data_IF_746063215438
#
_entry.id   IF_746063215438
#
_cell.length_a   1.000
_cell.length_b   1.000
_cell.length_c   1.000
_cell.angle_alpha   90.00
_cell.angle_beta   90.00
_cell.angle_gamma   90.00
#
_symmetry.space_group_name_H-M   'P 1'
#
loop_
_entity.id
_entity.type
_entity.pdbx_description
1 polymer ?
#
# COMPACT_ATOMS: atom_id res chain seq x y z
N UNK A 1 -3.43 7.76 -20.24
CA UNK A 1 -3.55 5.98 -19.90
C UNK A 1 -3.94 6.05 -19.30
N UNK A 2 -4.81 4.67 -18.70
CA UNK A 2 -5.05 4.54 -17.01
C UNK A 2 -3.74 3.50 -16.40
N UNK A 3 -4.14 3.33 -15.45
CA UNK A 3 -2.43 2.75 -14.76
C UNK A 3 -3.37 0.91 -14.96
N UNK A 4 -2.47 0.52 -14.94
CA UNK A 4 -2.73 -1.14 -15.12
C UNK A 4 -3.38 -1.82 -14.48
N UNK A 5 -4.18 -2.47 -14.38
CA UNK A 5 -5.59 -3.12 -13.50
C UNK A 5 -5.53 -4.91 -13.74
N UNK A 6 -5.52 -5.07 -14.69
CA UNK A 6 -4.86 -6.36 -15.37
C UNK A 6 -3.25 -7.13 -15.65
N UNK A 7 -2.74 -7.92 -15.68
CA UNK A 7 -1.59 -8.86 -16.02
C UNK A 7 -1.68 -8.54 -17.56
N UNK A 8 -2.60 -8.48 -18.53
CA UNK A 8 -2.87 -8.55 -19.98
C UNK A 8 -1.99 -6.85 -20.59
N UNK A 9 -2.78 -5.70 -19.72
CA UNK A 9 -2.43 -4.56 -19.75
C UNK A 9 -0.97 -4.19 -19.39
N UNK A 10 -0.13 -4.81 -18.08
CA UNK A 10 0.98 -4.94 -17.94
C UNK A 10 2.12 -5.30 -18.91
N UNK A 11 1.70 -6.31 -19.75
CA UNK A 11 2.43 -6.97 -20.93
C UNK A 11 2.27 -5.72 -22.19
N UNK A 12 1.00 -5.32 -22.43
CA UNK A 12 0.80 -4.54 -23.94
C UNK A 12 1.08 -3.28 -23.50
N UNK A 13 1.91 -2.62 -21.94
CA UNK A 13 3.13 -1.88 -21.91
C UNK A 13 4.28 -2.35 -22.49
N UNK A 14 4.55 -3.34 -22.55
CA UNK A 14 6.35 -4.11 -22.73
C UNK A 14 6.84 -3.88 -21.63
N UNK A 15 6.10 -4.20 -20.33
CA UNK A 15 6.40 -4.77 -19.29
C UNK A 15 6.91 -5.64 -18.41
N UNK A 16 7.93 -6.27 -18.33
CA UNK A 16 8.26 -7.29 -17.52
C UNK A 16 8.04 -8.08 -16.49
N UNK A 17 7.64 -6.84 -15.56
CA UNK A 17 7.16 -6.67 -14.43
C UNK A 17 7.00 -5.52 -14.05
N UNK A 18 6.53 -5.08 -12.15
CA UNK A 18 6.37 -3.81 -11.90
C UNK A 18 6.99 -3.93 -10.68
N UNK A 19 7.29 -2.48 -10.72
CA UNK A 19 8.50 -2.39 -9.36
C UNK A 19 7.10 -1.90 -8.21
N UNK A 20 6.21 -1.30 -8.23
CA UNK A 20 5.09 -1.63 -7.15
C UNK A 20 3.89 -1.97 -7.59
N UNK A 21 3.29 -2.94 -6.53
CA UNK A 21 1.31 -2.80 -6.64
C UNK A 21 0.55 -1.80 -5.60
N UNK A 22 -0.25 -1.65 -6.35
CA UNK A 22 -0.77 -0.58 -5.37
C UNK A 22 -2.07 -1.77 -4.85
N UNK A 23 -2.34 -1.64 -4.05
CA UNK A 23 -3.44 -2.50 -3.25
C UNK A 23 -4.40 -1.30 -2.81
N UNK A 24 -5.92 -1.14 -3.24
CA UNK A 24 -6.91 -0.77 -2.49
C UNK A 24 -7.86 -1.54 -1.89
N UNK A 25 -8.40 -0.74 -1.07
CA UNK A 25 -10.12 -1.74 -0.76
C UNK A 25 -11.09 -0.88 -1.22
N UNK A 26 -10.74 0.46 -1.90
CA UNK A 26 -11.94 0.78 -3.19
C UNK A 26 -12.26 0.39 -4.16
N UNK A 27 -13.13 0.46 -5.29
CA UNK A 27 -13.10 0.01 -6.69
C UNK A 27 -12.24 1.18 -7.17
N UNK A 28 -11.61 0.83 -8.63
CA UNK A 28 -10.96 1.57 -8.89
C UNK A 28 -11.19 2.86 -9.61
N UNK A 29 -10.87 4.17 -9.40
CA UNK A 29 -11.27 5.05 -9.71
C UNK A 29 -10.34 6.24 -10.04
N UNK A 30 -9.48 6.63 -11.04
CA UNK A 30 -8.27 7.58 -11.65
C UNK A 30 -9.04 8.90 -11.58
N UNK A 31 -9.12 9.55 -10.50
CA UNK A 31 -9.48 10.53 -10.36
C UNK A 31 -8.96 11.46 -9.28
N UNK A 32 -8.69 12.89 -9.13
CA UNK A 32 -7.75 13.68 -8.09
C UNK A 32 -8.16 13.70 -6.90
N UNK A 33 -9.39 13.22 -7.18
CA UNK A 33 -9.90 13.25 -5.43
C UNK A 33 -10.09 11.90 -4.67
N UNK A 34 -9.34 10.86 -5.52
CA UNK A 34 -8.19 9.62 -4.62
C UNK A 34 -7.08 9.52 -4.55
N UNK A 35 -6.82 9.26 -3.47
CA UNK A 35 -5.37 9.52 -3.06
C UNK A 35 -4.61 8.60 -3.36
N UNK A 36 -5.45 6.98 -3.45
CA UNK A 36 -4.29 5.94 -4.64
C UNK A 36 -4.43 6.57 -6.12
N UNK A 37 -4.88 7.48 -6.76
CA UNK A 37 -4.99 8.15 -7.78
C UNK A 37 -4.16 8.88 -7.53
N UNK A 38 -3.51 9.70 -7.12
CA UNK A 38 -2.27 10.91 -6.45
C UNK A 38 -1.36 10.32 -6.92
N UNK A 39 -1.06 9.15 -5.38
CA UNK A 39 0.06 8.44 -5.57
C UNK A 39 0.54 7.63 -6.39
N UNK A 40 -0.04 7.04 -6.92
CA UNK A 40 0.40 6.04 -8.32
C UNK A 40 0.57 7.23 -9.25
N UNK A 41 0.21 7.89 -9.60
CA UNK A 41 0.59 8.68 -10.77
C UNK A 41 2.02 9.49 -10.73
N UNK A 42 1.68 9.85 -9.63
CA UNK A 42 3.13 10.86 -9.01
C UNK A 42 4.46 9.23 -9.24
N UNK A 43 4.27 8.19 -8.53
CA UNK A 43 5.20 7.19 -8.73
C UNK A 43 4.87 6.77 -10.45
N UNK A 44 4.38 7.15 -11.34
CA UNK A 44 4.52 6.80 -12.46
C UNK A 44 5.48 8.06 -13.15
N UNK A 45 4.57 9.31 -12.61
CA UNK A 45 5.63 10.77 -13.13
C UNK A 45 7.42 10.18 -12.58
N UNK A 46 7.63 9.82 -11.43
CA UNK A 46 9.06 9.09 -11.40
C UNK A 46 9.68 8.24 -12.11
N UNK A 47 8.43 7.78 -13.05
CA UNK A 47 9.37 6.26 -13.44
C UNK A 47 9.33 5.26 -13.19
N UNK A 48 8.61 4.88 -12.02
CA UNK A 48 8.41 3.56 -11.46
C UNK A 48 6.89 3.03 -12.41
N UNK A 49 7.09 1.67 -12.24
CA UNK A 49 6.04 0.92 -13.32
C UNK A 49 5.04 0.54 -12.10
N UNK A 50 4.04 1.21 -11.79
CA UNK A 50 3.24 0.71 -10.48
C UNK A 50 2.03 0.34 -11.30
N UNK A 51 1.33 -1.00 -11.02
CA UNK A 51 -0.09 -1.63 -11.37
C UNK A 51 -0.97 -1.27 -9.86
N UNK A 52 -2.08 -1.20 -10.26
CA UNK A 52 -3.01 -1.53 -9.37
C UNK A 52 -3.94 -2.27 -8.82
N UNK A 53 -4.21 -2.60 -7.99
CA UNK A 53 -5.18 -3.87 -7.61
C UNK A 53 -6.26 -3.27 -6.91
N UNK A 54 -7.33 -2.72 -7.45
CA UNK A 54 -8.50 -3.05 -6.72
C UNK A 54 -9.12 -3.81 -6.17
N UNK A 55 -9.86 -3.27 -5.06
CA UNK A 55 -10.59 -4.47 -4.09
C UNK A 55 -10.78 -5.63 -4.12
N UNK A 56 -9.37 -6.14 -4.07
CA UNK A 56 -9.10 -7.76 -4.24
C UNK A 56 -9.84 -8.99 -3.40
N UNK A 57 -10.27 -10.03 -3.99
CA UNK A 57 -10.85 -10.48 -3.07
C UNK A 57 -9.81 -11.42 -2.04
N UNK A 58 -9.89 -10.66 -0.37
CA UNK A 58 -9.29 -11.39 0.18
C UNK A 58 -9.49 -12.98 0.93
N UNK A 59 -10.68 -13.43 0.44
CA UNK A 59 -10.77 -14.57 0.78
C UNK A 59 -9.98 -16.11 -0.21
N UNK A 60 -9.43 -15.60 -1.66
CA UNK A 60 -8.53 -15.95 -2.32
C UNK A 60 -7.35 -15.21 -2.38
N UNK A 61 -6.36 -15.90 -3.21
CA UNK A 61 -4.97 -15.77 -3.52
C UNK A 61 -4.73 -15.26 -4.87
N UNK A 62 -5.61 -15.26 -5.65
CA UNK A 62 -5.47 -15.40 -7.23
C UNK A 62 -5.12 -13.87 -7.51
N UNK A 63 -6.25 -12.90 -7.15
CA UNK A 63 -5.80 -11.74 -7.23
C UNK A 63 -4.67 -10.77 -6.80
N UNK A 64 -3.91 -11.66 -5.54
CA UNK A 64 -3.01 -10.67 -5.08
C UNK A 64 -1.67 -11.64 -5.71
N UNK A 65 -1.93 -12.54 -6.77
CA UNK A 65 -0.99 -13.18 -7.93
C UNK A 65 -0.69 -12.68 -8.67
N UNK A 66 -1.84 -12.26 -9.42
CA UNK A 66 -2.26 -11.17 -10.17
C UNK A 66 -1.01 -10.72 -11.25
N UNK A 67 -0.32 -9.86 -10.42
CA UNK A 67 0.79 -9.31 -11.18
C UNK A 67 2.30 -9.80 -10.74
N UNK A 68 2.23 -11.08 -10.16
CA UNK A 68 3.33 -11.61 -9.66
C UNK A 68 3.91 -10.84 -8.50
N UNK A 69 5.26 -11.53 -8.18
CA UNK A 69 6.30 -10.57 -7.18
C UNK A 69 6.82 -9.13 -7.69
N UNK A 70 6.55 -8.01 -7.43
CA UNK A 70 6.96 -6.40 -7.57
C UNK A 70 8.42 -6.42 -7.04
N UNK A 71 9.47 -5.87 -7.90
CA UNK A 71 10.38 -5.73 -8.05
C UNK A 71 11.13 -4.51 -6.56
N UNK A 72 10.21 -3.74 -6.00
CA UNK A 72 10.38 -3.15 -5.03
C UNK A 72 9.64 -3.26 -3.54
N UNK A 73 7.82 -3.54 -4.27
CA UNK A 73 7.21 -3.74 -3.05
C UNK A 73 5.63 -3.62 -3.45
N UNK A 74 5.17 -3.97 -2.30
CA UNK A 74 3.62 -3.19 -2.71
C UNK A 74 3.40 -2.17 -1.20
N UNK A 75 2.86 -1.43 -1.80
CA UNK A 75 1.65 -0.64 -1.09
C UNK A 75 0.34 -0.31 -0.88
N UNK A 76 -0.09 -0.20 0.01
CA UNK A 76 -1.76 -0.72 0.90
C UNK A 76 -1.77 0.43 1.38
N UNK A 77 -3.56 0.49 1.22
CA UNK A 77 -4.32 1.34 1.71
C UNK A 77 -5.90 1.05 1.61
N UNK A 78 -5.93 0.96 2.84
CA UNK A 78 -8.15 0.79 2.98
C UNK A 78 -9.21 1.57 2.03
N UNK A 79 -8.51 2.27 1.11
CA UNK A 79 -9.33 3.11 -0.10
C UNK A 79 -9.34 4.41 0.55
N UNK A 80 -10.44 5.43 0.31
CA UNK A 80 -10.56 6.66 1.11
C UNK A 80 -11.05 6.95 2.35
N UNK A 81 -11.62 6.16 2.97
CA UNK A 81 -12.41 5.61 4.05
C UNK A 81 -11.38 5.01 5.14
N UNK A 82 -11.99 5.02 6.45
CA UNK A 82 -11.35 3.58 7.24
C UNK A 82 -12.34 2.63 7.14
N UNK A 83 -12.00 1.28 6.63
CA UNK A 83 -12.48 0.07 6.51
C UNK A 83 -14.16 -0.03 7.53
N UNK A 84 -13.97 0.18 8.56
CA UNK A 84 -15.00 0.12 9.52
C UNK A 84 -15.86 1.21 9.61
N UNK A 85 -15.26 2.39 9.40
CA UNK A 85 -15.75 3.28 9.02
C UNK A 85 -17.32 3.09 7.82
N UNK A 86 -16.46 2.27 6.77
CA UNK A 86 -17.06 2.12 5.73
C UNK A 86 -18.73 1.27 5.92
N UNK A 87 -17.77 0.20 6.79
CA UNK A 87 -18.77 -0.99 7.18
C UNK A 87 -19.92 -0.58 8.18
N UNK A 88 -19.61 0.21 9.19
CA UNK A 88 -20.84 0.09 10.33
C UNK A 88 -20.83 1.80 10.64
N UNK A 89 -22.12 2.53 11.18
CA UNK A 89 -22.47 3.45 11.54
C UNK A 89 -22.12 3.39 13.30
N UNK A 90 -22.09 4.40 13.58
CA UNK A 90 -21.54 5.19 15.10
C UNK A 90 -22.41 4.43 15.79
N UNK A 91 -23.63 3.68 15.79
CA UNK A 91 -23.98 3.09 16.56
C UNK A 91 -23.58 1.32 16.26
N UNK A 92 -22.53 1.08 15.69
CA UNK A 92 -22.22 -0.14 15.49
C UNK A 92 -23.16 -1.20 14.16
N UNK A 93 -24.40 -1.00 14.43
CA UNK A 93 -25.01 -1.69 12.98
C UNK A 93 -24.35 -1.76 11.56
N UNK A 94 -24.53 -2.53 11.00
CA UNK A 94 -23.59 -2.69 9.44
C UNK A 94 -24.44 -1.69 9.05
N UNK A 95 -23.88 -1.32 7.65
CA UNK A 95 -24.06 -0.41 6.68
C UNK A 95 -24.90 -1.57 5.59
N UNK A 96 -26.11 -1.03 4.82
CA UNK A 96 -26.63 -1.88 3.95
C UNK A 96 -25.95 -1.40 2.23
N UNK A 97 -24.63 -0.43 2.52
CA UNK A 97 -24.20 -0.33 0.92
C UNK A 97 -23.10 0.11 1.03
N UNK A 98 -21.89 0.09 0.54
CA UNK A 98 -20.64 0.43 0.61
C UNK A 98 -20.12 1.69 -0.63
N UNK A 99 -20.18 2.67 -0.36
CA UNK A 99 -20.13 3.83 -1.27
C UNK A 99 -18.89 3.91 -2.40
N UNK A 100 -17.70 3.37 -2.39
CA UNK A 100 -16.41 2.91 -2.50
C UNK A 100 -16.47 1.70 -3.19
N UNK A 101 -17.59 0.67 -3.16
CA UNK A 101 -17.54 -0.64 -4.05
C UNK A 101 -18.18 -0.78 -4.96
N UNK A 102 -18.23 -1.10 -6.39
CA UNK A 102 -19.10 -1.61 -7.46
C UNK A 102 -20.33 -2.22 -7.30
N UNK A 103 -21.15 -1.11 -7.79
CA UNK A 103 -22.60 -1.38 -7.17
C UNK A 103 -23.14 -0.94 -6.04
N UNK A 104 -22.14 -0.19 -5.27
CA UNK A 104 -22.30 -0.54 -3.74
C UNK A 104 -22.68 -1.31 -2.89
N UNK A 105 -22.04 -2.63 -3.50
CA UNK A 105 -22.10 -4.32 -2.59
C UNK A 105 -21.35 -3.65 -1.40
N UNK A 106 -22.19 -3.90 -0.56
CA UNK A 106 -20.56 -4.50 0.83
C UNK A 106 -20.65 -5.75 1.12
N UNK A 107 -19.26 -5.82 1.77
CA UNK A 107 -18.62 -7.13 1.79
C UNK A 107 -17.44 -7.31 0.66
N UNK A 108 -17.66 -6.65 -0.15
CA UNK A 108 -16.38 -7.14 -0.91
C UNK A 108 -14.75 -6.74 -0.63
N UNK A 109 -14.65 -5.43 0.45
CA UNK A 109 -13.92 -4.95 1.38
C UNK A 109 -14.25 -5.76 2.61
N UNK A 110 -12.36 -6.46 3.02
CA UNK A 110 -12.58 -6.58 4.68
C UNK A 110 -12.53 -5.58 6.03
N UNK A 111 -13.50 -5.75 7.06
CA UNK A 111 -12.93 -5.37 7.87
C UNK A 111 -11.52 -5.29 8.52
N UNK A 112 -10.89 -4.02 9.19
CA UNK A 112 -9.83 -3.49 9.50
C UNK A 112 -8.57 -4.30 7.49
N UNK A 113 -9.52 -4.17 6.53
CA UNK A 113 -8.62 -4.12 5.28
C UNK A 113 -7.47 -3.95 5.16
N UNK A 114 -6.46 -3.09 5.70
CA UNK A 114 -4.96 -2.61 5.41
C UNK A 114 -4.73 -3.83 5.90
N UNK A 115 -4.85 -4.60 7.32
CA UNK A 115 -4.46 -5.37 7.91
C UNK A 115 -4.16 -6.94 7.82
N UNK A 116 -5.43 -6.86 6.65
CA UNK A 116 -5.96 -8.10 5.99
C UNK A 116 -4.73 -8.60 4.88
N UNK A 117 -5.04 -7.20 3.94
CA UNK A 117 -3.93 -7.39 2.88
C UNK A 117 -2.86 -7.17 3.35
N UNK A 118 -2.68 -6.96 4.30
CA UNK A 118 -0.74 -6.86 4.69
C UNK A 118 -0.57 -7.76 4.65
N UNK A 119 -1.04 -8.88 6.17
CA UNK A 119 -0.94 -10.39 6.27
C UNK A 119 -1.11 -11.51 5.27
N UNK A 120 -2.17 -11.37 4.23
CA UNK A 120 -2.08 -11.81 2.60
C UNK A 120 -1.00 -11.47 1.75
N UNK A 121 -0.43 -10.59 1.66
CA UNK A 121 1.21 -10.08 1.06
C UNK A 121 2.08 -11.11 1.82
N UNK A 122 1.79 -10.88 3.08
CA UNK A 122 2.92 -11.47 3.86
C UNK A 122 2.81 -13.15 3.63
N UNK A 123 2.22 -13.56 3.65
CA UNK A 123 1.28 -15.14 3.50
C UNK A 123 2.49 -15.53 2.09
N UNK A 124 1.92 -14.84 1.13
CA UNK A 124 1.89 -15.10 -0.08
C UNK A 124 4.07 -14.72 -0.79
N UNK A 125 4.30 -13.68 -0.09
CA UNK A 125 5.53 -13.72 -0.31
C UNK A 125 6.52 -12.98 0.60
N UNK A 126 5.99 -13.62 1.63
CA UNK A 126 7.18 -13.76 2.72
C UNK A 126 7.61 -12.05 3.10
N UNK A 127 8.81 -12.04 2.91
CA UNK A 127 9.43 -10.30 3.55
C UNK A 127 9.81 -9.42 2.47
N UNK A 128 8.33 -9.55 1.87
CA UNK A 128 8.71 -8.33 0.80
C UNK A 128 8.66 -6.87 1.49
N UNK A 129 9.20 -5.72 1.17
CA UNK A 129 8.41 -4.45 1.32
C UNK A 129 7.43 -3.85 1.87
N UNK A 130 6.48 -3.46 2.73
CA UNK A 130 5.33 -3.12 2.84
C UNK A 130 4.92 -1.80 2.83
N UNK A 131 4.59 -0.87 2.25
CA UNK A 131 4.15 0.85 2.27
C UNK A 131 2.74 0.72 3.07
N UNK A 132 2.51 0.87 3.96
CA UNK A 132 1.25 1.29 4.64
C UNK A 132 0.84 2.77 4.66
N UNK A 133 -0.43 3.05 4.29
CA UNK A 133 -0.92 4.70 4.22
C UNK A 133 -2.11 4.82 4.16
N UNK A 134 -3.05 6.18 4.02
CA UNK A 134 -4.07 6.29 3.97
C UNK A 134 -5.03 6.63 5.72
N UNK A 135 -6.31 6.45 5.24
CA UNK A 135 -7.03 7.34 6.66
C UNK A 135 -6.57 6.55 7.79
N UNK A 136 -7.22 4.84 7.44
CA UNK A 136 -7.44 3.65 8.22
C UNK A 136 -5.70 3.26 8.65
N UNK A 137 -4.49 3.74 8.34
CA UNK A 137 -3.31 3.28 9.02
C UNK A 137 -3.08 4.61 9.83
N UNK A 138 -3.19 5.65 9.56
CA UNK A 138 -3.30 6.87 10.34
C UNK A 138 -3.77 6.69 11.40
N UNK A 139 -5.62 6.53 11.73
CA UNK A 139 -6.28 6.20 12.76
C UNK A 139 -5.72 5.17 13.36
N UNK A 140 -5.66 4.17 12.83
CA UNK A 140 -5.21 3.06 14.09
C UNK A 140 -3.58 3.40 14.69
N UNK A 141 -2.67 4.17 14.26
CA UNK A 141 -1.38 4.49 14.72
C UNK A 141 -1.79 5.16 15.74
N UNK A 142 -2.11 5.58 16.18
CA UNK A 142 -3.02 6.94 17.33
C UNK A 142 -3.52 5.88 18.15
N UNK A 143 -4.29 4.98 18.13
CA UNK A 143 -5.15 3.81 19.06
C UNK A 143 -4.22 3.34 20.20
N UNK A 144 -4.74 4.19 21.21
CA UNK A 144 -3.89 3.37 22.45
C UNK A 144 -3.94 2.03 22.54
N UNK A 145 -2.89 1.24 22.94
CA UNK A 145 -2.25 -0.17 22.89
C UNK A 145 -1.97 -1.05 21.75
N UNK A 146 -1.48 -0.54 20.67
CA UNK A 146 -1.23 -1.16 19.54
C UNK A 146 0.64 -0.87 19.60
N UNK A 147 1.50 -1.11 20.48
CA UNK A 147 2.95 -0.84 20.10
C UNK A 147 3.50 -2.05 19.37
N UNK A 148 2.55 -3.02 18.74
CA UNK A 148 3.34 -3.87 17.75
C UNK A 148 3.76 -4.01 16.47
N UNK A 149 3.00 -2.49 16.05
CA UNK A 149 3.35 -2.50 14.52
C UNK A 149 4.75 -1.60 14.45
N UNK A 150 5.08 -0.93 15.32
CA UNK A 150 6.29 -0.19 15.18
C UNK A 150 7.74 -0.67 15.66
N UNK A 151 7.80 -2.07 16.20
CA UNK A 151 8.98 -2.50 16.49
C UNK A 151 9.43 -3.30 15.33
N UNK A 152 8.45 -3.45 14.43
CA UNK A 152 9.42 -4.02 13.15
C UNK A 152 10.13 -3.16 12.47
N UNK A 153 10.01 -1.96 12.74
CA UNK A 153 10.99 -0.89 11.99
C UNK A 153 11.99 -0.92 12.19
N UNK A 154 12.69 -1.41 13.27
CA UNK A 154 14.09 -1.22 13.56
C UNK A 154 15.29 -2.38 12.74
N UNK A 155 15.05 -3.42 11.79
CA UNK A 155 15.56 -3.65 10.98
C UNK A 155 15.31 -3.69 9.84
N UNK A 156 14.63 -2.87 8.74
CA UNK A 156 14.78 -2.75 7.30
C UNK A 156 15.18 -0.90 7.34
N UNK A 157 16.39 -1.21 6.65
CA UNK A 157 17.16 -0.04 6.65
C UNK A 157 16.06 1.09 5.69
N UNK A 158 16.40 2.33 6.32
CA UNK A 158 15.27 3.21 5.58
C UNK A 158 15.64 3.25 3.83
N UNK A 159 14.68 3.38 3.36
CA UNK A 159 14.48 3.14 1.69
C UNK A 159 15.61 4.02 1.09
N UNK A 160 15.35 5.29 1.76
CA UNK A 160 15.98 6.43 1.13
C UNK A 160 17.49 5.89 1.14
N UNK A 161 18.26 5.28 2.25
CA UNK A 161 19.46 4.35 2.45
C UNK A 161 19.85 3.51 1.37
N UNK A 162 18.84 2.58 0.84
CA UNK A 162 19.16 1.90 -0.28
C UNK A 162 19.36 2.57 -1.54
N UNK A 163 18.56 3.20 -1.94
CA UNK A 163 18.21 3.65 -3.20
C UNK A 163 19.97 4.73 -3.37
N UNK A 164 20.30 5.02 -2.38
CA UNK A 164 21.40 5.67 -2.46
C UNK A 164 22.99 4.73 -2.67
N UNK A 165 22.93 3.99 -2.59
CA UNK A 165 23.82 2.71 -2.57
C UNK A 165 23.68 2.18 -3.86
N UNK A 166 23.18 2.47 -4.73
CA UNK A 166 23.42 1.87 -6.35
C UNK A 166 23.73 3.27 -7.28
N UNK A 167 24.22 4.35 -6.99
CA UNK A 167 25.02 5.49 -7.05
C UNK A 167 26.31 5.93 -6.78
N UNK A 168 26.97 4.59 -6.79
CA UNK A 168 28.07 5.21 -5.84
C UNK A 168 28.92 5.75 -7.02
N UNK A 169 29.66 6.71 -6.94
CA UNK A 169 31.06 7.02 -7.14
C UNK A 169 32.11 6.80 -6.09
N UNK A 170 33.00 6.42 -6.18
CA UNK A 170 33.89 6.11 -5.40
C UNK A 170 34.88 7.26 -4.96
N UNK A 171 34.81 7.56 -3.88
CA UNK A 171 35.00 8.66 -2.84
C UNK A 171 34.30 9.15 -1.75
N UNK A 172 35.17 8.11 -0.12
CA UNK A 172 34.39 8.50 0.70
C UNK A 172 34.18 10.03 1.38
N UNK A 173 33.15 10.04 2.20
CA UNK A 173 33.21 10.61 3.31
C UNK A 173 31.75 10.58 3.62
N UNK A 174 32.44 9.71 5.57
CA UNK A 174 31.41 9.41 6.12
C UNK A 174 30.62 10.07 6.80
N UNK A 175 29.04 9.79 6.76
CA UNK A 175 28.25 10.65 7.38
C UNK A 175 27.78 11.06 8.63
N UNK A 176 28.77 12.31 8.98
CA UNK A 176 28.70 12.12 10.78
C UNK A 176 27.68 12.72 11.08
N UNK A 177 26.33 12.91 10.84
CA UNK A 177 24.23 13.81 10.86
C UNK A 177 23.83 12.42 11.82
N UNK A 178 24.38 11.38 12.23
CA UNK A 178 23.49 10.43 13.22
C UNK A 178 23.56 10.86 14.64
N UNK A 179 24.05 11.43 15.20
CA UNK A 179 24.28 11.90 16.85
C UNK A 179 23.54 12.95 17.31
N UNK A 180 23.01 13.54 16.57
CA UNK A 180 22.05 14.49 17.25
C UNK A 180 21.10 14.84 17.91
N UNK A 181 19.86 13.66 17.17
CA UNK A 181 19.06 13.58 17.75
C UNK A 181 18.32 12.44 19.13
N UNK A 182 19.07 12.42 20.08
CA UNK A 182 19.00 11.61 21.47
C UNK A 182 18.89 12.33 22.90
N UNK A 183 18.60 13.87 22.15
CA UNK A 183 18.26 14.41 23.73
C UNK A 183 17.19 15.79 23.70
N UNK A 184 15.77 15.70 23.45
CA UNK A 184 14.94 16.02 23.80
C UNK A 184 13.66 15.37 23.22
N UNK A 185 12.93 14.27 24.28
CA UNK A 185 11.76 14.61 24.85
C UNK A 185 11.90 13.38 25.83
#
# INVERSE_FOLDING_TARGET
MFLPITAEEVKERGWDGVDFVYVSGDAYVDHPSFGAAIITRVMEAEGYRVAFLSQPDWRKNDDFLRFGRPKLGFMVSSGNIDSMVAHYTAAKKHRSQDAYSPGKVMGLRPDRAVIVYCNKIRELYGDIPIIIGGLEASLRRFAPGRRAVARKRRRSGCLQCRLRKSRTRPGGRRCRRARAWRRRV
#
